data_IF_589426396571
#
_entry.id   IF_589426396571
#
_cell.length_a   1.000
_cell.length_b   1.000
_cell.length_c   1.000
_cell.angle_alpha   90.00
_cell.angle_beta   90.00
_cell.angle_gamma   90.00
#
_symmetry.space_group_name_H-M   'P 1'
#
loop_
_entity.id
_entity.type
_entity.pdbx_description
1 polymer ?
#
# COMPACT_ATOMS: atom_id res chain seq x y z
N UNK A 1 43.54 12.71 18.74
CA UNK A 1 41.72 13.35 19.07
C UNK A 1 41.90 14.90 18.44
N UNK A 2 42.27 14.78 17.48
CA UNK A 2 43.22 16.20 17.01
C UNK A 2 42.72 17.31 15.71
N UNK A 3 41.84 17.52 16.02
CA UNK A 3 40.98 18.66 15.45
C UNK A 3 40.13 19.68 15.77
N UNK A 4 40.25 19.99 16.85
CA UNK A 4 39.58 21.15 17.92
C UNK A 4 38.03 21.39 17.51
N UNK A 5 37.46 20.27 16.96
CA UNK A 5 36.09 20.08 16.78
C UNK A 5 35.18 19.41 17.74
N UNK A 6 34.66 20.52 18.42
CA UNK A 6 33.56 20.53 19.48
C UNK A 6 32.85 19.11 19.54
N UNK A 7 32.41 18.44 20.52
CA UNK A 7 31.96 16.55 20.49
C UNK A 7 30.76 16.55 19.75
N UNK A 8 30.10 17.74 19.72
CA UNK A 8 28.59 17.78 19.12
C UNK A 8 28.72 17.97 18.10
N UNK A 9 29.68 18.85 17.19
CA UNK A 9 29.75 18.74 16.19
C UNK A 9 30.17 17.81 15.24
N UNK A 10 30.90 16.96 15.86
CA UNK A 10 31.45 15.76 15.31
C UNK A 10 30.31 14.32 15.45
N UNK A 11 29.75 14.71 16.41
CA UNK A 11 28.57 13.72 16.56
C UNK A 11 27.89 14.14 15.60
N UNK A 12 26.99 15.12 14.91
CA UNK A 12 26.16 15.21 14.33
C UNK A 12 26.46 15.35 12.60
N UNK A 13 27.99 15.66 12.50
CA UNK A 13 28.50 16.07 11.45
C UNK A 13 29.15 14.37 10.70
N UNK A 14 30.19 13.61 11.62
CA UNK A 14 30.83 12.60 11.64
C UNK A 14 30.25 11.04 11.74
N UNK A 15 29.54 11.15 13.45
CA UNK A 15 28.89 10.17 13.72
C UNK A 15 27.81 10.16 13.36
N UNK A 16 26.39 10.83 13.41
CA UNK A 16 25.11 10.26 13.14
C UNK A 16 25.24 10.06 11.39
N UNK A 17 25.73 10.89 10.28
CA UNK A 17 25.58 10.32 8.87
C UNK A 17 25.94 9.12 8.81
N UNK A 18 26.82 8.51 9.41
CA UNK A 18 27.46 7.14 9.57
C UNK A 18 26.62 6.24 9.73
N UNK A 19 26.38 6.42 10.59
CA UNK A 19 24.83 5.32 11.92
C UNK A 19 23.62 5.62 11.34
N UNK A 20 23.29 6.74 10.44
CA UNK A 20 21.72 7.26 10.08
C UNK A 20 21.72 5.70 9.20
N UNK A 21 22.42 4.84 7.96
CA UNK A 21 21.54 3.70 7.47
C UNK A 21 20.85 2.72 8.30
N UNK A 22 21.76 2.57 9.41
CA UNK A 22 21.88 2.19 10.27
C UNK A 22 20.21 1.82 11.77
N UNK A 23 20.25 3.71 11.60
CA UNK A 23 19.37 4.47 12.11
C UNK A 23 17.82 4.11 11.48
N UNK A 24 17.40 4.13 10.45
CA UNK A 24 16.83 4.24 9.17
C UNK A 24 16.00 2.63 9.57
N UNK A 25 17.22 1.67 9.41
CA UNK A 25 16.49 0.57 9.40
C UNK A 25 16.15 0.22 11.05
N UNK A 26 16.52 0.48 12.03
CA UNK A 26 16.02 0.35 13.19
C UNK A 26 14.80 0.60 13.18
N UNK A 27 14.25 1.70 12.95
CA UNK A 27 12.99 3.02 12.65
C UNK A 27 12.10 2.20 12.06
N UNK A 28 12.51 1.59 10.86
CA UNK A 28 11.48 0.57 10.09
C UNK A 28 11.45 -0.80 10.96
N UNK A 29 12.23 -1.32 11.76
CA UNK A 29 11.90 -2.07 12.36
C UNK A 29 11.02 -1.72 13.51
N UNK A 30 11.13 -0.73 14.70
CA UNK A 30 10.42 -0.52 15.59
C UNK A 30 9.28 -0.20 14.97
N UNK A 31 9.04 0.37 14.05
CA UNK A 31 8.11 0.84 13.28
C UNK A 31 6.90 -0.65 13.01
N UNK A 32 7.42 -1.23 12.11
CA UNK A 32 6.74 -2.52 12.17
C UNK A 32 6.59 -3.45 13.31
N UNK A 33 7.17 -3.69 14.09
CA UNK A 33 6.87 -3.72 15.44
C UNK A 33 5.43 -3.40 16.10
N UNK A 34 5.74 -1.83 16.13
CA UNK A 34 4.54 -0.75 16.64
C UNK A 34 2.94 -1.40 16.37
N UNK A 35 3.22 -1.69 15.05
CA UNK A 35 2.17 -2.20 14.12
C UNK A 35 1.59 -3.38 14.75
N UNK A 36 2.88 -4.41 15.17
CA UNK A 36 2.05 -5.45 15.38
C UNK A 36 1.53 -5.43 17.29
N UNK A 37 2.11 -4.68 18.05
CA UNK A 37 1.99 -4.07 19.45
C UNK A 37 0.11 -3.24 19.13
N UNK A 38 -0.32 -3.11 17.79
CA UNK A 38 -1.36 -2.18 18.35
C UNK A 38 -2.71 -3.51 18.17
N UNK A 39 -2.17 -4.80 18.25
CA UNK A 39 -2.90 -5.80 18.94
C UNK A 39 -3.24 -6.00 20.09
N UNK A 40 -2.35 -5.72 21.02
CA UNK A 40 -2.09 -6.11 22.43
C UNK A 40 -2.40 -4.80 23.22
N UNK A 41 -2.08 -3.50 22.70
CA UNK A 41 -2.82 -2.12 22.84
C UNK A 41 -3.99 -2.31 22.73
N UNK A 42 -4.65 -2.47 21.79
CA UNK A 42 -6.54 -2.67 21.58
C UNK A 42 -7.11 -3.19 22.35
N UNK A 43 -6.15 -4.46 23.27
CA UNK A 43 -7.09 -5.08 23.79
C UNK A 43 -6.67 -5.12 25.55
N UNK A 44 -5.43 -4.17 25.96
CA UNK A 44 -4.90 -3.60 26.93
C UNK A 44 -5.81 -2.20 27.17
N UNK A 45 -5.73 -1.29 26.14
CA UNK A 45 -6.33 0.27 26.42
C UNK A 45 -7.93 -0.06 26.85
N UNK A 46 -7.91 0.19 28.50
CA UNK A 46 -9.46 0.96 28.54
C UNK A 46 -9.95 2.18 28.30
N UNK A 47 -11.53 1.66 28.69
CA UNK A 47 -11.84 2.95 27.73
C UNK A 47 -11.53 4.31 28.07
N UNK A 48 -11.11 5.06 27.47
CA UNK A 48 -11.08 6.61 27.33
C UNK A 48 -9.48 7.06 26.97
N UNK A 49 -8.46 6.40 26.31
CA UNK A 49 -7.38 6.86 25.15
C UNK A 49 -7.56 6.56 24.18
N UNK A 50 -8.15 7.95 23.08
CA UNK A 50 -8.47 8.16 21.75
C UNK A 50 -6.66 8.20 21.27
N UNK A 51 -6.49 7.15 21.02
CA UNK A 51 -4.64 7.02 20.61
C UNK A 51 -5.26 7.00 19.06
N UNK A 52 -4.37 7.49 17.35
CA UNK A 52 -5.04 7.60 16.04
C UNK A 52 -5.34 6.10 15.42
N UNK A 53 -4.91 4.70 16.34
CA UNK A 53 -5.29 3.95 16.27
C UNK A 53 -6.99 3.22 16.34
N UNK A 54 -7.41 3.84 17.58
CA UNK A 54 -8.59 3.71 18.21
C UNK A 54 -9.86 4.94 17.37
N UNK A 55 -9.25 5.58 16.59
CA UNK A 55 -9.94 6.17 15.65
C UNK A 55 -10.31 5.83 14.32
N UNK A 56 -9.15 4.70 13.81
CA UNK A 56 -9.43 3.95 12.75
C UNK A 56 -10.18 2.90 13.02
N UNK A 57 -9.94 2.54 14.20
CA UNK A 57 -11.05 0.80 14.64
C UNK A 57 -12.77 1.26 14.36
N UNK A 58 -12.27 2.99 15.17
CA UNK A 58 -14.28 3.30 15.44
C UNK A 58 -14.76 3.59 13.87
N UNK A 59 -13.73 3.71 13.27
CA UNK A 59 -14.42 4.40 11.77
C UNK A 59 -14.40 3.11 10.82
N UNK A 60 -14.22 2.02 11.46
CA UNK A 60 -14.24 0.60 10.53
C UNK A 60 -15.40 -0.36 11.40
N UNK A 61 -15.79 0.02 12.52
CA UNK A 61 -16.42 -0.44 13.59
C UNK A 61 -17.81 0.73 13.66
N UNK A 62 -18.55 1.54 12.85
CA UNK A 62 -19.04 2.46 12.95
C UNK A 62 -20.22 1.95 11.75
N UNK A 63 -19.71 0.82 11.02
CA UNK A 63 -20.63 0.27 9.97
C UNK A 63 -19.72 0.55 8.64
N UNK A 64 -19.86 -0.90 8.17
CA UNK A 64 -19.17 -0.48 6.47
C UNK A 64 -20.09 0.81 6.32
N UNK A 65 -19.29 1.91 6.17
CA UNK A 65 -19.51 3.06 5.30
C UNK A 65 -20.03 2.56 4.28
N UNK A 66 -21.62 3.20 4.10
CA UNK A 66 -22.14 2.49 2.90
C UNK A 66 -21.31 3.21 1.47
N UNK A 67 -20.50 4.37 1.37
CA UNK A 67 -19.84 4.93 0.59
C UNK A 67 -18.81 3.99 0.24
N UNK A 68 -18.03 3.53 1.23
CA UNK A 68 -16.96 2.74 0.56
C UNK A 68 -17.47 1.44 -0.02
N UNK A 69 -18.76 0.91 0.29
CA UNK A 69 -19.38 -0.38 -0.65
C UNK A 69 -20.10 0.16 -1.60
N UNK A 70 -20.11 1.26 -2.12
CA UNK A 70 -20.63 2.13 -3.37
C UNK A 70 -19.47 2.57 -4.10
N UNK A 71 -18.63 2.87 -3.43
CA UNK A 71 -17.21 3.14 -4.38
C UNK A 71 -16.80 1.91 -5.26
N UNK A 72 -16.57 0.74 -3.89
CA UNK A 72 -16.06 -0.54 -4.71
C UNK A 72 -16.84 -1.00 -5.84
N UNK A 73 -18.42 -1.23 -5.38
CA UNK A 73 -19.14 -1.59 -6.43
C UNK A 73 -19.35 -0.95 -8.03
N UNK A 74 -18.74 0.90 -7.52
CA UNK A 74 -18.80 1.83 -8.83
C UNK A 74 -17.12 1.36 -9.72
N UNK A 75 -15.75 0.51 -9.16
CA UNK A 75 -14.97 1.03 -9.03
C UNK A 75 -14.81 -0.77 -10.46
N UNK A 76 -15.65 -1.91 -9.51
CA UNK A 76 -15.82 -2.88 -10.30
C UNK A 76 -16.23 -3.17 -11.13
N UNK A 77 -17.84 -2.40 -11.35
CA UNK A 77 -18.32 -2.15 -12.60
C UNK A 77 -17.60 -1.41 -13.54
N UNK A 78 -17.22 -0.04 -13.20
CA UNK A 78 -16.22 0.41 -14.56
C UNK A 78 -15.33 -0.67 -15.16
N UNK A 79 -14.46 -1.41 -14.07
CA UNK A 79 -13.31 -2.51 -14.56
C UNK A 79 -13.47 -3.15 -15.00
N UNK A 80 -14.89 -4.00 -15.04
CA UNK A 80 -15.57 -5.11 -15.36
C UNK A 80 -15.76 -4.91 -16.50
N UNK A 81 -16.81 -3.71 -17.07
CA UNK A 81 -17.74 -3.30 -18.56
C UNK A 81 -16.16 -2.87 -18.96
N UNK A 82 -15.20 -2.24 -18.68
CA UNK A 82 -14.21 -2.11 -19.32
C UNK A 82 -13.16 -3.35 -20.19
N UNK A 83 -12.99 -4.44 -19.27
CA UNK A 83 -12.70 -5.47 -19.37
C UNK A 83 -13.35 -6.45 -20.12
N UNK A 84 -14.73 -6.71 -20.01
CA UNK A 84 -15.87 -7.01 -20.75
C UNK A 84 -15.49 -6.71 -22.12
N UNK A 85 -16.05 -5.54 -22.44
CA UNK A 85 -15.47 -4.82 -23.86
C UNK A 85 -14.02 -4.95 -24.70
N UNK A 86 -13.14 -5.06 -23.70
CA UNK A 86 -11.37 -5.38 -24.47
C UNK A 86 -11.83 -7.11 -25.11
N UNK A 87 -11.92 -7.53 -24.09
CA UNK A 87 -12.21 -8.80 -24.16
C UNK A 87 -13.35 -9.34 -25.54
N UNK A 88 -14.31 -8.91 -25.60
CA UNK A 88 -15.48 -9.00 -26.63
C UNK A 88 -14.61 -8.62 -28.15
N UNK A 89 -13.89 -7.32 -27.88
CA UNK A 89 -13.07 -6.76 -29.37
C UNK A 89 -12.08 -7.89 -29.46
N UNK A 90 -10.95 -8.29 -28.38
CA UNK A 90 -9.90 -9.87 -28.42
C UNK A 90 -10.53 -10.59 -29.17
N UNK A 91 -12.05 -10.73 -28.77
CA UNK A 91 -12.19 -12.40 -29.00
C UNK A 91 -12.81 -12.18 -30.54
N UNK A 92 -13.59 -11.01 -31.10
CA UNK A 92 -14.01 -10.72 -32.44
C UNK A 92 -12.92 -10.83 -33.54
N UNK A 93 -11.63 -10.06 -33.21
CA UNK A 93 -10.47 -9.31 -34.02
C UNK A 93 -9.59 -11.01 -34.40
N UNK A 94 -9.72 -12.00 -32.82
CA UNK A 94 -8.87 -13.17 -33.13
C UNK A 94 -9.76 -14.06 -33.99
N UNK A 95 -11.30 -14.26 -34.01
CA UNK A 95 -11.61 -14.52 -35.37
C UNK A 95 -11.77 -13.97 -36.36
N UNK A 96 -11.55 -12.62 -36.57
CA UNK A 96 -10.80 -12.69 -37.88
C UNK A 96 -9.85 -13.01 -38.49
N UNK A 97 -8.69 -12.98 -37.67
CA UNK A 97 -7.17 -13.15 -37.90
C UNK A 97 -6.97 -14.63 -38.66
N UNK A 98 -7.95 -15.67 -37.73
CA UNK A 98 -8.41 -16.91 -38.17
C UNK A 98 -8.69 -16.90 -39.61
N UNK A 99 -9.56 -16.16 -39.59
CA UNK A 99 -10.44 -16.48 -41.10
C UNK A 99 -9.25 -16.09 -42.39
N UNK A 100 -8.68 -14.99 -41.78
CA UNK A 100 -7.81 -14.70 -42.72
C UNK A 100 -6.62 -14.93 -43.15
N UNK A 101 -6.02 -16.00 -42.09
CA UNK A 101 -4.87 -16.86 -42.01
C UNK A 101 -5.52 -18.32 -43.01
N UNK A 102 -7.07 -18.71 -42.78
CA UNK A 102 -7.33 -19.48 -43.59
C UNK A 102 -8.01 -19.31 -44.94
N UNK A 103 -7.68 -17.84 -45.44
CA UNK A 103 -7.41 -17.55 -47.08
C UNK A 103 -6.40 -17.47 -47.63
N UNK A 104 -5.33 -17.06 -46.72
CA UNK A 104 -4.30 -17.15 -47.36
C UNK A 104 -3.69 -18.49 -47.29
N UNK A 105 -3.82 -19.43 -46.93
CA UNK A 105 -3.49 -21.28 -47.58
C UNK A 105 -4.49 -21.40 -48.21
N UNK A 106 -5.64 -20.95 -49.01
CA UNK A 106 -6.25 -21.74 -50.06
C UNK A 106 -6.00 -20.77 -51.32
N UNK A 107 -5.04 -20.29 -51.53
CA UNK A 107 -4.02 -19.38 -52.87
C UNK A 107 -2.68 -19.67 -52.80
#
# INVERSE_FOLDING_TARGET
MDLGAAPLKVFFVITLPMIMPAVISGWLLAFTLSLDDLVIASFVSGPGATTLPMLVFSSVRMGVNPEINALATLILGVVGIVGFIAWYLMARAEKQRIRDIQRARRG
#
